data_IF_066441068290
#
_entry.id   IF_066441068290
#
_cell.length_a   1.000
_cell.length_b   1.000
_cell.length_c   1.000
_cell.angle_alpha   90.00
_cell.angle_beta   90.00
_cell.angle_gamma   90.00
#
_symmetry.space_group_name_H-M   'P 1'
#
loop_
_entity.id
_entity.type
_entity.pdbx_description
1 polymer ?
#
# COMPACT_ATOMS: atom_id res chain seq x y z
N UNK A 1 3.05 10.49 -14.61
CA UNK A 1 2.61 9.77 -15.21
C UNK A 1 2.84 8.37 -15.88
N UNK A 2 2.45 7.65 -16.35
CA UNK A 2 2.43 6.62 -16.52
C UNK A 2 2.06 6.28 -18.10
N UNK A 3 3.27 5.61 -18.98
CA UNK A 3 3.39 5.65 -20.47
C UNK A 3 4.25 4.54 -20.71
N UNK A 4 2.94 3.42 -21.47
CA UNK A 4 3.17 1.72 -21.72
C UNK A 4 3.65 2.57 -23.13
N UNK A 5 4.68 1.98 -23.86
CA UNK A 5 5.20 1.86 -24.56
C UNK A 5 6.19 0.95 -25.20
N UNK A 6 5.01 0.03 -26.32
CA UNK A 6 5.01 -1.20 -26.78
C UNK A 6 5.38 -2.59 -25.80
N UNK A 7 4.58 -2.34 -25.33
CA UNK A 7 5.07 -3.23 -23.65
C UNK A 7 4.42 -4.89 -24.48
N UNK A 8 5.70 -5.93 -24.32
CA UNK A 8 5.03 -7.15 -24.79
C UNK A 8 5.93 -8.04 -24.02
N UNK A 9 4.75 -8.98 -23.07
CA UNK A 9 5.14 -10.01 -22.20
C UNK A 9 4.73 -11.65 -22.54
N UNK A 10 5.35 -12.69 -22.16
CA UNK A 10 5.31 -13.92 -23.00
C UNK A 10 5.57 -14.92 -21.36
N UNK A 11 4.49 -15.38 -21.36
CA UNK A 11 4.65 -16.72 -20.47
C UNK A 11 5.03 -18.05 -21.42
N UNK A 12 6.15 -18.47 -21.07
CA UNK A 12 6.96 -19.95 -22.42
C UNK A 12 6.15 -19.80 -23.76
N UNK A 13 5.51 -20.44 -23.96
CA UNK A 13 4.82 -20.68 -25.08
C UNK A 13 3.65 -19.69 -25.39
N UNK A 14 2.71 -18.87 -24.69
CA UNK A 14 1.65 -18.35 -25.09
C UNK A 14 1.99 -16.36 -24.40
N UNK A 15 2.16 -15.86 -25.41
CA UNK A 15 1.54 -14.56 -25.47
C UNK A 15 0.60 -13.53 -24.53
N UNK A 16 0.87 -12.81 -23.53
CA UNK A 16 0.00 -12.36 -22.87
C UNK A 16 0.06 -10.50 -22.98
N UNK A 17 0.73 -10.15 -23.32
CA UNK A 17 0.44 -8.96 -23.85
C UNK A 17 1.48 -8.61 -25.23
N UNK A 18 0.87 -8.02 -25.96
CA UNK A 18 1.52 -7.92 -27.30
C UNK A 18 1.74 -5.89 -27.73
N UNK A 19 2.74 -5.62 -27.90
CA UNK A 19 2.76 -4.34 -28.54
C UNK A 19 1.35 -3.33 -27.35
N UNK A 20 1.26 -3.31 -26.69
CA UNK A 20 0.31 -2.42 -25.71
C UNK A 20 1.09 -0.92 -25.47
N UNK A 21 0.66 -0.17 -26.11
CA UNK A 21 0.76 1.00 -25.94
C UNK A 21 -0.71 2.05 -25.78
N UNK A 22 -0.62 2.61 -24.44
CA UNK A 22 -1.25 3.93 -23.60
C UNK A 22 -0.45 4.69 -22.91
N UNK A 23 -1.17 5.63 -21.80
CA UNK A 23 -1.18 6.56 -21.17
C UNK A 23 -2.20 6.93 -20.37
N UNK A 24 -1.48 6.93 -18.60
CA UNK A 24 -2.35 7.63 -17.96
C UNK A 24 -1.97 8.86 -17.16
N UNK A 25 -2.31 9.87 -17.68
CA UNK A 25 -2.20 11.25 -17.30
C UNK A 25 -2.50 11.36 -15.40
N UNK A 26 -1.67 12.51 -15.29
CA UNK A 26 -2.30 12.51 -13.18
C UNK A 26 -3.83 13.56 -13.80
N UNK A 27 -4.77 12.82 -12.64
CA UNK A 27 -5.89 13.29 -12.69
C UNK A 27 -6.92 11.89 -13.38
N UNK A 28 -6.58 11.01 -14.32
CA UNK A 28 -7.19 10.34 -15.10
C UNK A 28 -7.90 8.94 -13.96
N UNK A 29 -9.17 8.95 -14.18
CA UNK A 29 -10.18 7.76 -13.96
C UNK A 29 -9.79 6.49 -15.07
N UNK A 30 -8.98 5.60 -14.67
CA UNK A 30 -8.95 4.39 -15.87
C UNK A 30 -9.95 3.08 -15.35
N UNK A 31 -10.42 2.53 -15.93
CA UNK A 31 -10.71 1.23 -16.29
C UNK A 31 -10.23 0.08 -17.37
N UNK A 32 -9.74 -0.82 -16.49
CA UNK A 32 -9.05 -1.73 -17.55
C UNK A 32 -10.02 -2.75 -17.50
N UNK A 33 -10.70 -3.14 -18.07
CA UNK A 33 -11.68 -4.38 -18.46
C UNK A 33 -11.31 -5.43 -19.90
N UNK A 34 -11.55 -6.66 -19.87
CA UNK A 34 -11.45 -7.95 -20.56
C UNK A 34 -11.60 -9.31 -19.21
N UNK A 35 -11.84 -10.15 -20.31
CA UNK A 35 -11.88 -11.80 -19.96
C UNK A 35 -10.62 -12.26 -19.18
N UNK A 36 -10.71 -13.36 -17.98
CA UNK A 36 -9.92 -13.80 -17.60
C UNK A 36 -9.10 -14.64 -18.76
N UNK A 37 -7.45 -14.42 -18.05
CA UNK A 37 -6.35 -14.34 -19.08
C UNK A 37 -6.03 -13.11 -19.99
N UNK A 38 -6.77 -12.31 -20.15
CA UNK A 38 -6.64 -11.06 -20.94
C UNK A 38 -5.30 -10.01 -20.41
N UNK A 39 -4.03 -10.54 -19.51
CA UNK A 39 -3.10 -9.85 -19.66
C UNK A 39 -3.43 -8.93 -18.26
N UNK A 40 -4.52 -8.34 -17.50
CA UNK A 40 -4.89 -7.18 -16.75
C UNK A 40 -4.01 -7.63 -15.81
N UNK A 41 -3.72 -8.54 -15.19
CA UNK A 41 -3.43 -8.50 -13.54
C UNK A 41 -1.52 -8.56 -14.34
N UNK A 42 -1.40 -9.11 -15.41
CA UNK A 42 0.74 -8.60 -15.64
C UNK A 42 0.62 -7.08 -16.11
N UNK A 43 -0.53 -6.57 -16.16
CA UNK A 43 -0.08 -4.94 -16.42
C UNK A 43 0.09 -4.24 -14.89
N UNK A 44 -0.70 -4.55 -14.34
CA UNK A 44 -0.80 -4.05 -12.86
C UNK A 44 0.52 -4.91 -12.16
N UNK A 45 1.36 -5.91 -12.57
CA UNK A 45 2.47 -6.34 -11.93
C UNK A 45 3.57 -5.37 -12.52
N UNK A 46 3.36 -5.07 -13.77
CA UNK A 46 4.54 -4.03 -14.43
C UNK A 46 4.52 -2.86 -13.74
N UNK A 47 3.23 -1.85 -12.89
CA UNK A 47 2.83 -0.97 -12.57
C UNK A 47 3.59 -0.84 -10.98
N UNK A 48 3.47 -1.89 -10.66
CA UNK A 48 4.12 -2.36 -9.39
C UNK A 48 5.81 -2.77 -9.85
N UNK A 49 6.57 -2.84 -10.82
CA UNK A 49 7.53 -3.18 -10.34
C UNK A 49 7.70 -4.98 -10.75
N UNK A 50 6.92 -5.34 -10.15
CA UNK A 50 7.17 -6.69 -10.16
C UNK A 50 7.32 -7.69 -11.01
N UNK A 51 7.10 -7.49 -12.03
CA UNK A 51 7.21 -8.21 -13.48
C UNK A 51 8.51 -6.84 -14.52
N UNK A 52 9.32 -7.27 -15.09
CA UNK A 52 9.91 -6.97 -16.30
C UNK A 52 8.85 -7.17 -17.52
N UNK A 53 9.25 -6.52 -18.49
CA UNK A 53 8.36 -6.73 -20.06
C UNK A 53 9.75 -7.23 -20.72
N UNK A 54 9.01 -8.03 -21.53
CA UNK A 54 10.34 -9.03 -22.50
C UNK A 54 10.81 -7.67 -23.73
N UNK A 55 9.79 -6.81 -24.45
CA UNK A 55 9.86 -6.06 -25.07
C UNK A 55 9.01 -4.67 -24.69
N UNK A 56 9.51 -3.40 -25.24
CA UNK A 56 9.20 -2.34 -24.65
C UNK A 56 9.18 -1.76 -23.50
N UNK A 57 8.57 -0.14 -22.76
CA UNK A 57 9.51 0.00 -21.33
C UNK A 57 7.68 0.60 -20.91
N UNK A 58 7.85 0.63 -19.32
CA UNK A 58 7.08 1.91 -18.35
C UNK A 58 7.81 2.57 -18.31
N UNK A 59 7.35 4.03 -18.93
CA UNK A 59 8.10 5.55 -18.15
C UNK A 59 6.94 5.56 -17.08
N UNK A 60 8.02 5.87 -16.02
CA UNK A 60 7.02 6.89 -14.46
C UNK A 60 7.41 7.53 -14.12
N UNK A 61 6.85 8.74 -14.75
CA UNK A 61 7.56 9.69 -14.51
C UNK A 61 7.00 10.53 -12.94
N UNK A 62 7.62 11.52 -12.53
CA UNK A 62 7.96 12.20 -10.83
C UNK A 62 7.60 10.79 -9.79
N UNK A 63 8.37 9.72 -10.17
CA UNK A 63 8.25 9.08 -9.22
C UNK A 63 7.26 8.55 -8.22
N UNK A 64 5.84 8.21 -8.53
CA UNK A 64 4.95 8.52 -7.71
C UNK A 64 4.84 7.73 -6.63
N UNK A 65 3.72 8.02 -5.37
CA UNK A 65 3.79 6.74 -4.42
C UNK A 65 2.83 6.24 -5.13
N UNK A 66 2.45 5.00 -5.19
CA UNK A 66 1.78 3.93 -6.08
C UNK A 66 0.90 3.02 -4.71
N UNK A 67 -0.66 3.33 -4.71
CA UNK A 67 -1.16 2.64 -3.50
C UNK A 67 -1.82 1.62 -4.15
N UNK A 68 -1.71 0.18 -3.56
CA UNK A 68 -2.18 -1.16 -4.15
C UNK A 68 -3.55 -1.91 -3.21
N UNK A 69 -4.24 -2.31 -3.59
CA UNK A 69 -5.20 -3.21 -2.93
C UNK A 69 -5.89 -3.93 -3.34
N UNK A 70 -5.23 -5.21 -2.34
CA UNK A 70 -5.24 -6.91 -3.16
C UNK A 70 -6.32 -7.11 -3.06
N UNK A 71 -6.56 -8.27 -4.09
CA UNK A 71 -8.04 -8.64 -4.28
C UNK A 71 -8.69 -9.34 -3.29
N UNK A 72 -7.81 -10.21 -1.96
CA UNK A 72 -7.79 -10.86 -1.18
C UNK A 72 -7.37 -10.24 0.20
N UNK A 73 -7.61 -9.32 0.66
CA UNK A 73 -6.87 -8.32 1.89
C UNK A 73 -7.03 -9.79 2.82
N UNK A 74 -6.11 -9.96 3.72
CA UNK A 74 -5.71 -11.13 4.74
C UNK A 74 -4.55 -10.12 5.79
N UNK A 75 -5.53 -10.71 7.32
CA UNK A 75 -4.46 -9.88 8.07
C UNK A 75 -3.36 -10.33 7.94
N UNK A 76 -2.17 -9.65 8.61
CA UNK A 76 -0.82 -10.65 9.35
C UNK A 76 -0.88 -11.86 10.49
N UNK A 77 -1.52 -11.17 11.29
CA UNK A 77 -1.73 -12.15 12.33
C UNK A 77 -2.88 -12.28 13.07
N UNK A 78 -2.89 -14.10 13.59
CA UNK A 78 -4.37 -14.31 13.92
C UNK A 78 -4.67 -13.20 14.89
N UNK A 79 -6.03 -12.90 14.54
CA UNK A 79 -6.69 -12.17 15.56
C UNK A 79 -6.68 -10.60 15.97
N UNK A 80 -5.88 -9.95 14.55
CA UNK A 80 -6.06 -8.69 14.31
C UNK A 80 -6.86 -7.94 14.18
N UNK A 81 -7.34 -6.67 14.95
CA UNK A 81 -8.65 -6.23 14.70
C UNK A 81 -8.46 -5.28 13.43
N UNK A 82 -10.10 -5.24 13.43
CA UNK A 82 -10.03 -3.86 12.46
C UNK A 82 -8.71 -2.46 12.51
N UNK A 83 -8.82 -1.59 13.52
CA UNK A 83 -8.02 -0.68 13.89
C UNK A 83 -6.46 -0.87 13.41
N UNK A 84 -6.28 -1.81 14.38
CA UNK A 84 -4.79 -2.78 13.83
C UNK A 84 -4.30 -2.95 12.17
N UNK A 85 -5.40 -3.93 11.36
CA UNK A 85 -5.25 -4.05 10.40
C UNK A 85 -5.02 -2.38 9.54
N UNK A 86 -6.17 -1.45 9.98
CA UNK A 86 -5.97 -0.16 9.11
C UNK A 86 -5.17 1.04 9.81
N UNK A 87 -4.36 0.64 10.33
CA UNK A 87 -2.94 1.49 11.35
C UNK A 87 -1.98 0.75 10.36
N UNK A 88 -1.67 0.10 9.53
CA UNK A 88 -0.68 -0.51 9.10
C UNK A 88 -0.54 0.12 7.73
N UNK A 89 -1.89 0.33 7.10
CA UNK A 89 -2.17 1.25 6.33
C UNK A 89 -0.94 2.00 5.77
N UNK A 90 -0.01 2.39 6.86
CA UNK A 90 0.79 3.19 6.53
C UNK A 90 1.88 2.88 6.91
N UNK A 91 3.01 2.97 5.99
CA UNK A 91 4.15 2.29 5.65
C UNK A 91 5.18 2.96 6.49
N UNK A 92 6.06 2.28 7.39
CA UNK A 92 7.04 2.43 8.46
C UNK A 92 6.41 3.18 9.78
N UNK A 93 5.27 3.37 10.14
CA UNK A 93 4.74 3.75 11.56
C UNK A 93 4.58 2.73 12.34
N UNK A 94 4.42 1.69 12.39
CA UNK A 94 4.54 0.97 13.71
C UNK A 94 6.02 0.97 13.81
N UNK A 95 6.88 0.49 13.21
CA UNK A 95 8.17 0.52 13.15
C UNK A 95 9.32 1.30 14.11
N UNK A 96 8.29 2.72 13.43
CA UNK A 96 8.78 4.17 13.80
C UNK A 96 8.50 4.01 15.40
N UNK A 97 7.30 3.73 15.69
CA UNK A 97 6.96 3.78 17.05
C UNK A 97 7.88 2.57 18.24
N UNK A 98 7.60 1.52 17.69
CA UNK A 98 8.65 0.52 18.20
C UNK A 98 9.73 1.16 18.72
N UNK A 99 10.05 1.67 17.40
CA UNK A 99 11.44 1.80 17.49
C UNK A 99 12.38 3.02 18.76
N UNK A 100 11.03 4.59 18.49
CA UNK A 100 11.15 5.33 19.68
C UNK A 100 10.77 4.43 20.46
N UNK A 101 10.21 3.43 20.98
CA UNK A 101 9.90 3.31 22.71
C UNK A 101 10.90 2.33 23.15
N UNK A 102 11.90 1.71 22.26
CA UNK A 102 13.41 1.17 22.15
C UNK A 102 14.38 2.25 22.77
N UNK A 103 14.30 3.97 22.10
CA UNK A 103 15.24 4.59 22.29
C UNK A 103 15.09 4.83 23.55
N UNK A 104 13.38 4.99 23.82
CA UNK A 104 13.30 5.89 24.98
C UNK A 104 13.91 5.03 26.59
N UNK A 105 14.23 3.76 26.44
CA UNK A 105 15.12 3.20 27.20
C UNK A 105 16.36 3.51 27.91
N UNK A 106 17.36 4.11 26.83
CA UNK A 106 18.29 4.61 27.27
C UNK A 106 19.05 5.94 26.51
N UNK A 107 18.32 7.14 27.04
CA UNK A 107 18.52 8.39 26.37
C UNK A 107 19.66 8.76 26.80
N UNK A 108 20.74 8.30 27.19
CA UNK A 108 22.27 8.81 27.64
C UNK A 108 23.10 8.26 26.96
N UNK A 109 23.53 7.68 25.91
CA UNK A 109 23.95 7.42 24.62
C UNK A 109 23.56 8.99 23.59
N UNK A 110 24.56 9.68 23.43
CA UNK A 110 24.30 10.46 22.47
C UNK A 110 24.49 10.37 20.99
N UNK A 111 24.35 9.18 20.52
CA UNK A 111 23.92 8.37 19.16
C UNK A 111 22.71 8.22 19.50
N UNK A 112 22.07 7.51 20.56
CA UNK A 112 20.79 7.08 20.63
C UNK A 112 19.60 8.29 20.41
N UNK A 113 20.34 9.47 21.61
CA UNK A 113 19.08 10.57 21.61
C UNK A 113 19.44 11.56 20.15
N UNK A 114 20.32 11.38 19.55
CA UNK A 114 20.08 11.55 17.77
C UNK A 114 19.28 11.62 17.08
N UNK A 115 19.33 9.78 17.33
CA UNK A 115 18.53 9.20 16.30
C UNK A 115 16.92 9.20 16.65
N UNK A 116 17.23 9.28 17.80
CA UNK A 116 15.55 9.42 18.44
C UNK A 116 14.64 11.11 17.82
N UNK A 117 15.62 11.91 18.21
CA UNK A 117 15.00 13.12 17.91
C UNK A 117 14.33 13.03 16.27
N UNK A 118 15.31 12.75 15.65
CA UNK A 118 15.18 12.40 14.16
C UNK A 118 14.08 11.71 14.04
N UNK A 119 13.80 10.14 14.01
CA UNK A 119 12.71 9.81 14.20
C UNK A 119 11.23 10.29 14.40
N UNK A 120 11.61 10.93 15.79
CA UNK A 120 10.29 11.38 16.66
C UNK A 120 9.95 12.88 15.26
N UNK A 121 10.77 13.45 14.94
CA UNK A 121 10.65 14.46 13.69
C UNK A 121 9.65 14.21 12.58
N UNK A 122 10.58 12.48 12.06
CA UNK A 122 9.46 11.79 10.99
C UNK A 122 8.27 11.28 11.04
N UNK A 123 8.39 10.48 12.76
CA UNK A 123 7.25 10.40 12.79
C UNK A 123 5.79 11.46 13.29
N UNK A 124 6.43 12.62 13.87
CA UNK A 124 4.95 13.76 13.78
C UNK A 124 4.73 14.44 12.34
N UNK A 125 6.28 14.10 11.56
CA UNK A 125 5.67 14.68 9.99
C UNK A 125 4.64 13.69 9.69
N UNK A 126 4.70 12.36 9.55
CA UNK A 126 3.48 11.70 9.36
C UNK A 126 2.42 11.27 9.85
N UNK A 127 2.03 12.02 11.29
CA UNK A 127 0.60 12.59 12.25
C UNK A 127 0.95 11.40 13.26
N UNK A 128 1.93 10.81 13.26
CA UNK A 128 2.09 9.58 14.44
C UNK A 128 1.07 9.58 15.85
N UNK A 129 1.14 10.88 16.07
CA UNK A 129 0.50 11.26 16.95
C UNK A 129 -1.70 11.44 16.87
N UNK A 130 -2.00 11.95 16.07
CA UNK A 130 -3.11 11.66 15.48
C UNK A 130 -3.75 10.49 14.43
N UNK A 131 -2.99 9.91 13.83
CA UNK A 131 -2.86 8.85 13.34
C UNK A 131 -4.38 8.00 13.33
N UNK A 132 -4.36 7.74 14.61
CA UNK A 132 -5.64 6.82 15.08
C UNK A 132 -6.73 7.35 15.36
N UNK A 133 -6.46 8.67 15.84
CA UNK A 133 -8.15 9.43 15.27
C UNK A 133 -8.58 9.81 13.84
N UNK A 134 -7.52 9.78 13.01
CA UNK A 134 -7.84 9.90 11.35
C UNK A 134 -8.06 8.32 10.74
N UNK A 135 -7.82 7.02 11.49
CA UNK A 135 -7.99 5.73 11.15
C UNK A 135 -9.08 5.49 11.51
N UNK A 136 -9.58 5.73 12.44
CA UNK A 136 -11.04 5.94 13.33
C UNK A 136 -11.83 7.09 12.29
N UNK A 137 -11.79 8.10 12.54
CA UNK A 137 -13.04 8.64 11.23
C UNK A 137 -13.10 7.98 10.07
N UNK A 138 -12.04 7.67 9.08
CA UNK A 138 -12.15 7.26 7.87
C UNK A 138 -13.06 5.72 7.98
N UNK A 139 -12.31 4.90 8.81
CA UNK A 139 -13.43 3.92 8.68
C UNK A 139 -14.98 4.17 9.34
N UNK A 140 -15.12 5.68 10.23
CA UNK A 140 -16.26 5.63 10.83
C UNK A 140 -17.23 6.23 9.68
N UNK A 141 -16.04 6.66 8.57
CA UNK A 141 -17.01 7.11 7.24
C UNK A 141 -17.51 6.12 6.01
N UNK A 142 -16.57 5.10 6.45
CA UNK A 142 -16.85 3.59 5.93
C UNK A 142 -17.90 3.15 6.61
N UNK A 143 -18.64 3.53 7.44
CA UNK A 143 -20.15 2.74 7.78
C UNK A 143 -19.47 2.13 9.22
N UNK A 144 -18.04 1.86 9.66
CA UNK A 144 -18.15 0.73 10.84
C UNK A 144 -18.46 1.30 12.00
N UNK A 145 -19.14 0.74 13.26
CA UNK A 145 -18.76 1.31 14.39
C UNK A 145 -17.74 1.26 15.21
N UNK A 146 -18.01 2.09 16.59
CA UNK A 146 -17.07 2.31 17.42
C UNK A 146 -16.67 1.10 17.86
N UNK A 147 -18.20 0.22 18.32
CA UNK A 147 -17.31 -1.44 18.68
C UNK A 147 -16.77 -2.46 17.48
N UNK A 148 -17.21 -2.06 16.20
CA UNK A 148 -16.43 -2.57 15.18
C UNK A 148 -14.81 -2.52 15.11
N UNK A 149 -14.28 -1.31 15.82
CA UNK A 149 -12.86 -1.05 15.22
C UNK A 149 -12.29 -2.29 16.28
N UNK A 150 -12.43 -2.64 17.58
CA UNK A 150 -11.67 -4.16 17.86
C UNK A 150 -12.09 -5.49 18.17
N UNK A 151 -12.96 -5.62 16.98
CA UNK A 151 -13.48 -6.93 16.21
C UNK A 151 -12.16 -7.04 15.59
N UNK A 152 -11.85 -8.77 15.56
CA UNK A 152 -11.17 -9.34 14.59
C UNK A 152 -11.46 -9.23 13.35
N UNK A 153 -10.30 -8.32 12.65
CA UNK A 153 -10.51 -8.55 10.99
C UNK A 153 -11.18 -9.07 10.10
N UNK A 154 -10.74 -10.63 10.59
CA UNK A 154 -11.25 -11.94 9.83
C UNK A 154 -12.72 -12.24 10.26
N UNK A 155 -13.70 -11.25 11.04
CA UNK A 155 -14.75 -11.55 11.25
C UNK A 155 -15.99 -11.27 10.53
N UNK A 156 -15.60 -10.13 9.70
CA UNK A 156 -16.22 -9.05 8.77
C UNK A 156 -16.54 -10.03 7.42
N UNK A 157 -17.16 -9.77 6.37
CA UNK A 157 -17.61 -10.08 5.30
C UNK A 157 -16.68 -9.71 4.34
N UNK A 158 -16.47 -10.36 3.28
CA UNK A 158 -15.65 -10.16 2.41
C UNK A 158 -15.89 -9.01 1.89
N UNK A 159 -16.74 -8.38 1.69
CA UNK A 159 -17.34 -7.18 1.40
C UNK A 159 -17.37 -5.74 2.07
N UNK A 160 -17.03 -6.25 3.32
CA UNK A 160 -16.33 -5.42 3.89
C UNK A 160 -15.24 -5.01 4.69
N UNK A 161 -14.12 -6.08 4.03
CA UNK A 161 -12.84 -6.74 3.95
C UNK A 161 -12.14 -5.64 2.73
N UNK A 162 -12.46 -5.47 2.04
CA UNK A 162 -12.30 -5.08 0.49
C UNK A 162 -12.72 -3.46 0.71
#
# INVERSE_FOLDING_TARGET
MLDFRNISVHYGHQDVLTGVTFRVNKGDRVGIVGPNGSGKSTLFKIILGELSTDSGELVVEQNPRIGWTRQNPAPDTPGQTLLDYSLKGIPGLSEMEAELTELETDLTDPVKLKRYGELQTKFEHLGGYDIETRVKIALGGLGFTTEDFQKPFMSFSGGWRM
#
